data_IF_646233499704
#
_entry.id   IF_646233499704
#
_cell.length_a   1.000
_cell.length_b   1.000
_cell.length_c   1.000
_cell.angle_alpha   90.00
_cell.angle_beta   90.00
_cell.angle_gamma   90.00
#
_symmetry.space_group_name_H-M   'P 1'
#
loop_
_entity.id
_entity.type
_entity.pdbx_description
1 polymer ?
#
# COMPACT_ATOMS: atom_id res chain seq x y z
N UNK A 1 -2.09 -14.44 12.69
CA UNK A 1 -1.35 -13.10 11.95
C UNK A 1 -3.31 -12.36 11.99
N UNK A 2 -3.14 -11.25 13.17
CA UNK A 2 -4.37 -10.17 13.07
C UNK A 2 -4.07 -8.73 11.74
N UNK A 3 -2.50 -8.92 11.87
CA UNK A 3 -1.97 -7.26 10.65
C UNK A 3 -0.35 -7.76 10.31
N UNK A 4 -0.33 -7.02 9.34
CA UNK A 4 0.95 -7.03 8.97
C UNK A 4 1.63 -5.64 8.88
N UNK A 5 3.14 -5.66 9.22
CA UNK A 5 3.50 -3.85 9.10
C UNK A 5 4.49 -4.28 7.98
N UNK A 6 4.16 -3.63 6.77
CA UNK A 6 4.54 -3.17 5.33
C UNK A 6 5.93 -2.44 5.64
N UNK A 7 6.65 -2.12 4.88
CA UNK A 7 7.40 -1.13 3.85
C UNK A 7 6.83 -0.95 2.73
N UNK A 8 5.87 0.17 2.43
CA UNK A 8 5.46 0.09 1.01
C UNK A 8 6.39 1.11 -0.12
N UNK A 9 6.89 0.83 -0.95
CA UNK A 9 7.63 1.48 -2.07
C UNK A 9 7.04 1.73 -3.01
N UNK A 10 6.18 2.84 -3.48
CA UNK A 10 6.27 3.43 -4.93
C UNK A 10 7.61 3.74 -5.60
N UNK A 11 7.94 3.14 -6.71
CA UNK A 11 8.88 3.23 -7.72
C UNK A 11 8.28 3.29 -9.59
N UNK A 12 9.06 3.85 -10.08
CA UNK A 12 8.54 4.33 -11.28
C UNK A 12 6.81 4.62 -11.45
N UNK A 13 6.01 5.41 -11.24
CA UNK A 13 4.93 6.32 -11.38
C UNK A 13 4.94 6.81 -12.65
N UNK A 14 3.35 6.63 -13.32
CA UNK A 14 3.79 7.33 -14.78
C UNK A 14 3.22 8.52 -14.76
N UNK A 15 2.54 8.88 -13.18
CA UNK A 15 1.93 10.13 -13.05
C UNK A 15 1.75 9.93 -11.19
N UNK A 16 0.95 11.50 -11.19
CA UNK A 16 1.03 11.81 -9.88
C UNK A 16 -0.30 11.25 -9.11
N UNK A 17 -0.53 11.07 -8.25
CA UNK A 17 -1.25 10.25 -7.51
C UNK A 17 -1.11 9.84 -6.29
N UNK A 18 -1.81 8.18 -5.57
CA UNK A 18 -1.74 8.35 -4.28
C UNK A 18 -1.73 6.41 -4.58
N UNK A 19 -1.36 5.48 -3.29
CA UNK A 19 -1.92 4.52 -3.07
C UNK A 19 -2.58 4.08 -1.51
N UNK A 20 -3.46 3.37 -1.58
CA UNK A 20 -3.85 2.81 -0.41
C UNK A 20 -4.35 1.48 -0.18
N UNK A 21 -3.75 0.90 0.78
CA UNK A 21 -3.81 -0.14 1.54
C UNK A 21 -4.66 -0.80 2.46
N UNK A 22 -5.01 -2.03 2.27
CA UNK A 22 -6.60 -1.84 3.21
C UNK A 22 -6.45 -3.25 3.34
N UNK A 23 -7.57 -3.96 4.32
CA UNK A 23 -7.81 -5.63 4.26
C UNK A 23 -8.39 -5.70 3.06
N UNK A 24 -7.91 -6.94 2.90
CA UNK A 24 -9.04 -8.07 1.85
C UNK A 24 -10.29 -8.19 2.16
N UNK A 25 -11.10 -7.32 0.99
CA UNK A 25 -12.62 -7.83 1.34
C UNK A 25 -13.59 -6.68 1.67
N UNK A 26 -12.51 -5.64 2.46
CA UNK A 26 -12.89 -4.72 3.13
C UNK A 26 -13.13 -3.42 1.84
N UNK A 27 -14.63 -2.63 2.10
CA UNK A 27 -14.48 -1.22 1.56
C UNK A 27 -13.28 -0.78 1.40
N UNK A 28 -13.09 -0.14 0.31
CA UNK A 28 -11.73 0.37 0.33
C UNK A 28 -11.94 1.91 0.74
N UNK A 29 -11.20 1.96 1.62
CA UNK A 29 -11.02 3.48 2.45
C UNK A 29 -10.98 4.81 1.43
N UNK A 30 -11.27 5.86 1.61
CA UNK A 30 -11.02 7.28 1.02
C UNK A 30 -9.75 7.96 1.28
N UNK A 31 -9.04 7.58 1.85
CA UNK A 31 -7.97 7.57 2.15
C UNK A 31 -6.41 7.06 2.13
N UNK A 32 -5.55 7.74 1.45
CA UNK A 32 -4.42 7.60 1.15
C UNK A 32 -3.23 6.88 1.68
N UNK A 33 -2.27 6.01 2.11
CA UNK A 33 -1.18 5.99 2.62
C UNK A 33 0.03 6.59 1.83
N UNK A 34 0.15 6.73 0.48
CA UNK A 34 1.27 7.43 -0.15
C UNK A 34 0.70 8.37 -1.17
N UNK A 35 1.79 9.33 -1.12
CA UNK A 35 1.35 10.36 -2.25
C UNK A 35 2.35 10.39 -2.79
N UNK A 36 2.30 10.83 -4.21
CA UNK A 36 3.60 10.81 -5.02
C UNK A 36 3.19 11.57 -6.65
N UNK A 37 4.40 11.69 -6.91
CA UNK A 37 4.51 12.25 -8.41
C UNK A 37 5.36 11.45 -9.58
N UNK A 38 5.03 11.60 -10.75
CA UNK A 38 5.66 10.74 -11.19
C UNK A 38 6.90 10.78 -11.30
N UNK A 39 7.49 9.88 -11.65
CA UNK A 39 9.12 9.76 -11.57
C UNK A 39 9.44 9.43 -9.77
N UNK A 40 8.80 9.53 -8.87
CA UNK A 40 9.45 9.76 -7.50
C UNK A 40 9.44 8.09 -7.31
N UNK A 41 10.52 8.17 -6.14
CA UNK A 41 10.62 6.22 -5.04
C UNK A 41 10.29 7.22 -3.89
N UNK A 42 9.42 6.68 -3.27
CA UNK A 42 9.14 6.87 -2.09
C UNK A 42 8.61 6.07 -1.06
N UNK A 43 9.27 5.12 -0.22
CA UNK A 43 8.80 4.56 0.70
C UNK A 43 7.52 5.36 2.01
N UNK A 44 6.71 4.41 2.70
CA UNK A 44 5.96 4.35 3.75
C UNK A 44 5.65 3.57 4.46
N UNK A 45 5.96 3.64 5.72
CA UNK A 45 5.45 2.55 7.13
C UNK A 45 3.88 2.22 6.92
N UNK A 46 3.22 1.10 6.41
CA UNK A 46 2.39 0.70 6.91
C UNK A 46 1.99 -0.56 7.50
N UNK A 47 0.77 -0.17 8.39
CA UNK A 47 0.28 -1.20 9.60
C UNK A 47 -1.28 -1.42 8.73
N UNK A 48 -1.54 -2.80 8.25
CA UNK A 48 -2.62 -3.03 8.05
C UNK A 48 -3.41 -4.46 8.48
N UNK A 49 -4.54 -4.37 9.03
CA UNK A 49 -5.42 -5.87 9.11
C UNK A 49 -5.17 -6.64 8.09
N UNK A 50 -4.71 -8.45 8.23
CA UNK A 50 -4.62 -9.09 7.54
C UNK A 50 -5.96 -9.97 7.31
N UNK A 51 -6.55 -10.05 6.11
CA UNK A 51 -7.51 -10.80 6.23
C UNK A 51 -7.18 -12.39 5.63
N UNK A 52 -6.99 -13.58 5.73
CA UNK A 52 -6.77 -14.89 5.14
C UNK A 52 -5.39 -15.03 4.17
N UNK A 53 -4.77 -13.77 5.04
CA UNK A 53 -3.02 -13.72 4.17
C UNK A 53 -3.40 -12.90 3.75
N UNK A 54 -4.07 -11.90 2.98
CA UNK A 54 -4.36 -11.23 1.82
C UNK A 54 -4.55 -9.84 2.82
N UNK A 55 -3.72 -8.57 1.84
CA UNK A 55 -4.58 -7.13 2.03
C UNK A 55 -4.56 -6.44 0.44
N UNK A 56 -5.18 -5.73 0.09
CA UNK A 56 -5.24 -5.19 -1.01
C UNK A 56 -4.65 -3.92 -1.20
N UNK A 57 -4.15 -3.76 -2.56
CA UNK A 57 -3.59 -2.54 -2.66
C UNK A 57 -4.16 -1.59 -3.91
N UNK A 58 -4.92 -0.27 -3.68
CA UNK A 58 -5.70 0.43 -4.65
C UNK A 58 -4.04 1.95 -5.04
N UNK A 59 -4.01 1.65 -6.98
CA UNK A 59 -3.40 2.94 -7.17
C UNK A 59 -4.42 3.64 -7.69
N UNK A 60 -4.79 5.04 -7.19
CA UNK A 60 -5.39 6.17 -7.48
C UNK A 60 -4.86 7.17 -8.46
N UNK A 61 -3.67 6.76 -9.30
CA UNK A 61 -3.29 7.87 -10.46
C UNK A 61 -4.25 7.39 -11.43
N UNK A 62 -4.16 8.10 -12.85
CA UNK A 62 -4.48 7.82 -14.19
C UNK A 62 -3.57 7.78 -15.01
N UNK A 63 -2.34 6.84 -14.18
CA UNK A 63 -1.51 6.23 -14.85
C UNK A 63 -0.59 4.89 -14.06
N UNK A 64 -0.05 4.43 -14.25
CA UNK A 64 1.19 2.63 -13.76
C UNK A 64 1.70 3.30 -12.39
N UNK A 65 2.04 2.20 -11.89
CA UNK A 65 2.96 2.85 -10.63
C UNK A 65 3.78 0.92 -10.72
N UNK A 66 4.67 1.08 -10.10
CA UNK A 66 5.05 -0.57 -9.14
C UNK A 66 5.00 -0.26 -8.13
N UNK A 67 4.95 -1.63 -7.13
CA UNK A 67 4.12 -1.33 -5.86
C UNK A 67 5.61 -2.28 -5.18
N UNK A 68 6.82 -2.22 -4.31
CA UNK A 68 7.50 -3.11 -3.98
C UNK A 68 6.44 -3.02 -2.11
N UNK A 69 6.13 -4.22 -1.34
CA UNK A 69 5.78 -4.47 -0.14
C UNK A 69 6.69 -5.50 0.68
N UNK A 70 7.74 -4.51 1.38
CA UNK A 70 8.23 -6.10 2.62
C UNK A 70 7.93 -5.71 3.23
N UNK A 71 7.89 -7.52 4.15
CA UNK A 71 7.28 -7.70 5.11
C UNK A 71 8.58 -7.08 6.18
N UNK A 72 8.08 -6.29 7.25
CA UNK A 72 8.95 -5.66 8.50
C UNK A 72 8.41 -6.53 9.05
N UNK A 73 7.05 -6.50 9.99
CA UNK A 73 6.87 -7.34 11.10
C UNK A 73 5.50 -7.83 10.87
N UNK A 74 4.70 -8.69 12.26
CA UNK A 74 3.49 -8.96 11.98
C UNK A 74 2.93 -8.99 13.69
N UNK A 75 1.88 -8.89 13.86
CA UNK A 75 1.02 -8.98 15.04
C UNK A 75 0.19 -10.41 14.64
N UNK A 76 0.73 -11.46 15.85
CA UNK A 76 -0.09 -12.49 15.86
C UNK A 76 -0.26 -12.08 17.57
N UNK A 77 -1.77 -12.89 17.98
CA UNK A 77 -2.11 -13.67 18.95
C UNK A 77 -1.57 -14.92 19.49
#
# INVERSE_FOLDING_TARGET
MTAVVLNVTVTAPTASGYLTVYPDGAPRPTVSNLNFSAGEVIPNLVVVPVVNGKVDFYNGTGGNVHVIADVAGYFSN
#
